data_IF_960983843133
#
_entry.id   IF_960983843133
#
_cell.length_a   1.000
_cell.length_b   1.000
_cell.length_c   1.000
_cell.angle_alpha   90.00
_cell.angle_beta   90.00
_cell.angle_gamma   90.00
#
_symmetry.space_group_name_H-M   'P 1'
#
loop_
_entity.id
_entity.type
_entity.pdbx_description
1 polymer ?
#
# COMPACT_ATOMS: atom_id res chain seq x y z
N UNK A 1 -34.88 -27.75 -39.21
CA UNK A 1 -34.38 -26.97 -37.96
C UNK A 1 -35.72 -27.19 -36.86
N UNK A 2 -34.86 -27.93 -36.01
CA UNK A 2 -36.23 -27.75 -35.12
C UNK A 2 -35.87 -26.89 -33.84
N UNK A 3 -36.38 -25.73 -33.62
CA UNK A 3 -36.62 -25.30 -32.32
C UNK A 3 -37.16 -25.68 -31.58
N UNK A 4 -36.05 -26.06 -30.30
CA UNK A 4 -36.20 -26.61 -29.03
C UNK A 4 -36.37 -25.11 -28.14
N UNK A 5 -38.01 -25.00 -28.07
CA UNK A 5 -38.30 -24.25 -26.91
C UNK A 5 -38.40 -24.49 -25.78
N UNK A 6 -37.26 -23.35 -25.16
CA UNK A 6 -36.92 -23.74 -23.67
C UNK A 6 -38.39 -22.96 -22.67
N UNK A 7 -39.62 -23.78 -22.54
CA UNK A 7 -40.33 -23.70 -21.43
C UNK A 7 -39.85 -23.42 -20.41
N UNK A 8 -39.53 -22.51 -19.81
CA UNK A 8 -39.19 -22.45 -18.12
C UNK A 8 -40.44 -23.18 -17.59
N UNK A 9 -39.89 -24.08 -16.74
CA UNK A 9 -40.80 -25.03 -15.89
C UNK A 9 -40.84 -24.02 -14.49
N UNK A 10 -41.49 -23.28 -15.03
CA UNK A 10 -42.01 -21.95 -13.51
C UNK A 10 -42.75 -23.11 -12.23
N UNK A 11 -43.04 -24.78 -12.59
CA UNK A 11 -43.25 -25.61 -11.51
C UNK A 11 -42.20 -25.82 -10.87
N UNK A 12 -40.75 -25.97 -11.54
CA UNK A 12 -39.53 -26.14 -10.65
C UNK A 12 -39.63 -25.34 -8.90
N UNK A 13 -39.55 -23.86 -9.92
CA UNK A 13 -39.52 -22.92 -8.63
C UNK A 13 -40.90 -23.07 -7.50
N UNK A 14 -41.99 -24.01 -7.45
CA UNK A 14 -43.39 -24.07 -7.11
C UNK A 14 -43.30 -24.97 -5.80
N UNK A 15 -42.01 -25.87 -6.19
CA UNK A 15 -41.77 -27.02 -5.60
C UNK A 15 -41.59 -26.71 -3.77
N UNK A 16 -42.21 -27.58 -3.26
CA UNK A 16 -42.54 -27.10 -1.55
C UNK A 16 -40.57 -27.35 -1.17
N UNK A 17 -40.36 -28.30 -1.84
CA UNK A 17 -38.44 -27.85 -1.18
C UNK A 17 -37.61 -26.78 -1.57
N UNK A 18 -37.92 -26.60 -2.82
CA UNK A 18 -37.61 -25.19 -3.41
C UNK A 18 -38.15 -24.34 -2.25
N UNK A 19 -39.28 -23.49 -2.41
CA UNK A 19 -40.27 -22.70 -1.12
C UNK A 19 -39.52 -22.85 0.44
N UNK A 20 -39.19 -24.34 0.98
CA UNK A 20 -38.47 -23.88 2.16
C UNK A 20 -37.10 -23.84 1.63
N UNK A 21 -36.40 -23.80 0.97
CA UNK A 21 -34.85 -23.77 1.03
C UNK A 21 -35.14 -22.21 0.77
N UNK A 22 -35.60 -20.99 -0.04
CA UNK A 22 -35.88 -19.56 -0.29
C UNK A 22 -36.02 -19.59 1.21
N UNK A 23 -37.38 -19.90 1.65
CA UNK A 23 -37.60 -19.62 3.14
C UNK A 23 -36.14 -19.38 3.97
N UNK A 24 -35.61 -20.66 4.24
CA UNK A 24 -34.23 -20.48 5.34
C UNK A 24 -33.61 -19.87 4.99
N UNK A 25 -33.24 -19.40 3.61
CA UNK A 25 -32.13 -18.59 3.20
C UNK A 25 -32.70 -17.13 3.57
N UNK A 26 -33.91 -16.82 3.09
CA UNK A 26 -34.50 -15.67 3.60
C UNK A 26 -34.56 -14.96 5.22
N UNK A 27 -34.88 -16.16 5.98
CA UNK A 27 -34.21 -16.45 7.47
C UNK A 27 -32.96 -16.50 7.61
N UNK A 28 -32.31 -16.91 7.29
CA UNK A 28 -30.93 -16.61 7.65
C UNK A 28 -30.14 -15.09 7.28
N UNK A 29 -30.54 -14.96 5.56
CA UNK A 29 -29.84 -13.78 5.66
C UNK A 29 -30.67 -12.61 6.84
N UNK A 30 -31.88 -12.43 7.11
CA UNK A 30 -32.37 -11.53 7.81
C UNK A 30 -32.15 -11.35 9.00
N UNK A 31 -31.82 -12.80 9.94
CA UNK A 31 -31.28 -13.38 11.25
C UNK A 31 -30.01 -12.76 11.58
N UNK A 32 -28.97 -12.81 10.39
CA UNK A 32 -27.40 -12.52 10.01
C UNK A 32 -27.52 -11.10 10.18
N UNK A 33 -28.52 -10.18 9.25
CA UNK A 33 -28.76 -8.89 9.17
C UNK A 33 -28.61 -8.24 10.29
N UNK A 34 -29.94 -9.01 11.27
CA UNK A 34 -30.33 -8.16 12.94
C UNK A 34 -29.20 -8.32 13.63
N UNK A 35 -28.50 -9.99 13.73
CA UNK A 35 -27.24 -9.97 14.46
C UNK A 35 -26.21 -9.24 14.13
N UNK A 36 -25.83 -8.40 13.17
CA UNK A 36 -25.04 -7.90 12.53
C UNK A 36 -24.92 -6.33 13.28
N UNK A 37 -26.61 -5.55 13.03
CA UNK A 37 -27.10 -4.63 13.95
C UNK A 37 -26.69 -5.04 15.18
N UNK A 38 -27.25 -5.41 15.94
CA UNK A 38 -27.07 -5.93 17.36
C UNK A 38 -25.40 -5.73 18.17
N UNK A 39 -25.05 -6.36 17.52
CA UNK A 39 -23.03 -6.52 17.50
C UNK A 39 -22.34 -5.33 17.37
N UNK A 40 -23.26 -4.45 16.83
CA UNK A 40 -22.55 -3.46 15.91
C UNK A 40 -21.55 -3.55 14.91
N UNK A 41 -21.22 -4.19 14.29
CA UNK A 41 -20.86 -4.97 13.36
C UNK A 41 -20.49 -3.68 11.66
N UNK A 42 -20.01 -2.89 11.48
CA UNK A 42 -19.55 -2.52 10.20
C UNK A 42 -18.77 -2.62 9.20
N UNK A 43 -19.39 -3.50 8.32
CA UNK A 43 -19.03 -3.87 7.04
C UNK A 43 -18.54 -2.74 5.99
N UNK A 44 -19.42 -1.97 5.84
CA UNK A 44 -19.40 -0.25 5.14
C UNK A 44 -18.49 0.51 5.53
N UNK A 45 -17.32 0.61 5.42
CA UNK A 45 -16.67 2.21 5.94
C UNK A 45 -16.80 3.32 4.99
N UNK A 46 -16.80 4.41 5.96
CA UNK A 46 -17.08 5.76 5.23
C UNK A 46 -15.33 6.57 4.70
N UNK A 47 -15.53 6.88 3.79
CA UNK A 47 -14.25 7.55 3.69
C UNK A 47 -13.31 8.03 5.09
N UNK A 48 -12.45 8.13 5.26
CA UNK A 48 -11.28 8.89 5.97
C UNK A 48 -10.23 9.56 5.24
N UNK A 49 -10.38 10.62 5.00
CA UNK A 49 -9.35 11.64 4.15
C UNK A 49 -8.18 11.92 4.86
N UNK A 50 -6.98 12.15 4.15
CA UNK A 50 -6.16 13.10 4.62
C UNK A 50 -6.54 14.13 5.85
N UNK A 51 -5.78 14.71 6.60
CA UNK A 51 -5.64 16.20 6.65
C UNK A 51 -5.03 16.64 6.29
N UNK A 52 -4.40 16.91 4.99
CA UNK A 52 -3.99 17.31 4.41
C UNK A 52 -3.58 17.00 2.76
N UNK A 53 -3.58 16.93 1.99
CA UNK A 53 -3.07 16.50 0.44
C UNK A 53 -1.83 15.80 0.40
N UNK A 54 -1.14 14.68 0.62
CA UNK A 54 0.34 14.50 -0.02
C UNK A 54 1.07 15.35 -0.83
N UNK A 55 0.44 15.73 -1.89
CA UNK A 55 0.82 16.67 -2.85
C UNK A 55 1.34 18.01 -2.04
N UNK A 56 1.11 18.69 -1.18
CA UNK A 56 1.25 19.68 -0.17
C UNK A 56 2.26 19.86 0.59
N UNK A 57 2.53 18.29 0.78
CA UNK A 57 3.98 18.42 1.68
C UNK A 57 4.95 19.34 1.26
N UNK A 58 5.16 19.96 2.17
CA UNK A 58 6.62 20.81 2.03
C UNK A 58 7.93 20.18 2.31
N UNK A 59 9.01 20.45 0.56
CA UNK A 59 10.33 20.20 0.97
C UNK A 59 11.27 20.92 1.67
N UNK A 60 10.37 22.10 2.42
CA UNK A 60 11.39 23.11 2.69
C UNK A 60 11.86 21.96 3.98
N UNK A 61 10.42 21.22 4.56
CA UNK A 61 10.48 20.89 6.05
C UNK A 61 11.39 18.95 5.52
N UNK A 62 12.29 18.96 4.57
CA UNK A 62 12.57 17.60 4.52
C UNK A 62 14.47 17.22 4.54
N UNK A 63 14.99 18.88 4.82
CA UNK A 63 16.74 18.29 5.34
C UNK A 63 17.01 17.58 5.89
N UNK A 64 17.99 16.79 5.55
CA UNK A 64 18.60 17.08 3.89
C UNK A 64 18.76 16.62 3.32
N UNK A 65 17.31 16.56 3.17
CA UNK A 65 17.08 15.91 2.02
C UNK A 65 16.13 16.90 0.33
N UNK A 66 16.56 16.85 -0.40
CA UNK A 66 16.12 17.70 -1.82
C UNK A 66 15.30 17.06 -2.46
N UNK A 67 14.32 17.78 -2.85
CA UNK A 67 13.24 16.99 -4.28
C UNK A 67 13.88 17.55 -5.41
N UNK A 68 14.49 16.33 -6.44
CA UNK A 68 15.23 16.58 -7.49
C UNK A 68 13.96 16.40 -8.47
N UNK A 69 13.76 17.48 -9.50
CA UNK A 69 12.73 17.75 -10.51
C UNK A 69 13.33 16.93 -11.79
N UNK A 70 12.09 16.96 -12.37
CA UNK A 70 10.79 16.99 -12.00
C UNK A 70 9.88 15.97 -11.18
N UNK A 71 8.72 17.04 -10.47
CA UNK A 71 8.48 15.90 -9.03
C UNK A 71 7.48 14.55 -10.55
N UNK A 72 7.60 13.63 -10.25
CA UNK A 72 6.95 12.37 -10.98
C UNK A 72 5.63 12.50 -11.13
N UNK A 73 4.73 11.83 -11.79
CA UNK A 73 3.08 11.84 -12.06
C UNK A 73 2.85 10.56 -12.90
N UNK A 74 1.72 10.08 -12.61
CA UNK A 74 1.77 9.36 -13.24
C UNK A 74 0.93 9.19 -14.17
N UNK A 75 0.80 9.17 -16.09
CA UNK A 75 0.14 10.12 -16.64
C UNK A 75 -0.61 8.83 -17.18
N UNK A 76 -0.45 8.16 -17.06
CA UNK A 76 -1.29 6.77 -17.65
C UNK A 76 -2.64 6.70 -17.29
N UNK A 77 -3.91 6.90 -17.35
CA UNK A 77 -5.22 6.68 -17.10
C UNK A 77 -4.79 5.36 -16.54
N UNK A 78 -5.06 4.19 -17.18
CA UNK A 78 -4.78 2.87 -17.05
C UNK A 78 -4.20 2.78 -16.08
N UNK A 79 -2.94 3.52 -15.43
CA UNK A 79 -1.98 2.92 -14.65
C UNK A 79 -2.64 4.05 -12.97
N UNK A 80 -3.37 4.59 -13.23
CA UNK A 80 -3.56 5.77 -12.31
C UNK A 80 -5.03 4.96 -11.32
N UNK A 81 -5.94 4.42 -12.39
CA UNK A 81 -6.94 3.72 -12.17
C UNK A 81 -6.69 2.30 -11.67
N UNK A 82 -5.66 1.66 -12.15
CA UNK A 82 -5.22 0.75 -11.63
C UNK A 82 -4.30 0.86 -10.03
N UNK A 83 -3.75 1.82 -10.05
CA UNK A 83 -3.23 2.36 -8.63
C UNK A 83 -4.84 2.53 -7.91
N UNK A 84 -5.93 2.92 -8.19
CA UNK A 84 -6.62 3.30 -7.23
C UNK A 84 -7.04 4.41 -6.32
N UNK A 85 -6.20 4.95 -6.49
CA UNK A 85 -5.94 6.64 -5.86
C UNK A 85 -5.55 7.57 -6.66
N UNK A 86 -5.75 9.17 -6.56
CA UNK A 86 -5.00 10.03 -7.02
C UNK A 86 -4.41 10.55 -5.45
N UNK A 87 -4.52 10.50 -4.26
CA UNK A 87 -3.63 10.82 -3.23
C UNK A 87 -2.35 10.12 -2.97
N UNK A 88 -1.35 10.14 -4.09
CA UNK A 88 0.11 10.13 -3.97
C UNK A 88 0.90 11.13 -3.71
N UNK A 89 2.19 10.74 -4.08
CA UNK A 89 3.28 11.62 -4.27
C UNK A 89 4.36 10.29 -4.37
N UNK A 90 5.45 10.39 -5.52
CA UNK A 90 6.31 9.78 -6.25
C UNK A 90 7.41 10.93 -6.59
N UNK A 91 8.27 11.09 -5.59
CA UNK A 91 9.61 12.42 -5.87
C UNK A 91 10.84 11.58 -5.64
N UNK A 92 12.25 12.02 -6.27
CA UNK A 92 12.95 11.51 -6.29
C UNK A 92 14.08 12.52 -5.34
N UNK A 93 14.23 11.78 -3.92
CA UNK A 93 15.34 12.32 -3.18
C UNK A 93 16.23 12.13 -3.22
N UNK A 94 17.03 13.29 -3.15
CA UNK A 94 18.68 13.75 -3.15
C UNK A 94 19.25 13.37 -1.41
N UNK A 95 20.08 13.02 -0.63
CA UNK A 95 20.30 13.31 0.41
C UNK A 95 22.03 14.10 -0.05
N UNK A 96 21.41 15.33 0.84
CA UNK A 96 22.32 16.42 0.38
C UNK A 96 24.03 15.69 1.76
N UNK A 97 23.70 15.14 2.30
CA UNK A 97 24.65 14.63 3.06
C UNK A 97 25.88 13.55 3.03
N UNK A 98 25.24 12.84 1.48
CA UNK A 98 25.97 11.72 1.29
C UNK A 98 26.69 12.29 -0.10
N UNK A 99 27.97 11.63 -0.11
CA UNK A 99 28.91 11.62 -1.65
C UNK A 99 28.00 11.41 -2.79
N UNK A 100 28.72 12.16 -3.83
CA UNK A 100 27.92 12.29 -5.17
C UNK A 100 28.43 10.48 -5.59
N UNK A 101 28.94 9.38 -5.43
CA UNK A 101 28.58 8.60 -5.59
C UNK A 101 28.45 7.47 -4.80
N UNK A 102 27.79 7.39 -3.85
CA UNK A 102 27.37 7.15 -2.54
C UNK A 102 26.00 6.18 -3.43
N UNK A 103 25.36 4.80 -3.44
CA UNK A 103 24.50 3.97 -3.94
C UNK A 103 23.04 4.14 -3.12
N UNK A 104 23.04 5.26 -2.05
CA UNK A 104 22.02 5.97 -1.37
C UNK A 104 21.93 7.22 -1.26
N UNK A 105 22.80 7.76 -2.44
CA UNK A 105 22.67 9.25 -2.61
C UNK A 105 20.91 9.62 -2.88
N UNK A 106 20.00 8.72 -3.88
CA UNK A 106 19.06 9.28 -4.20
C UNK A 106 18.30 8.21 -4.13
N UNK A 107 17.18 8.30 -4.04
CA UNK A 107 15.92 7.41 -3.52
C UNK A 107 14.75 7.89 -4.33
N UNK A 108 13.96 6.88 -4.56
CA UNK A 108 12.25 6.69 -5.57
C UNK A 108 11.94 6.71 -4.24
N UNK A 109 11.05 8.02 -3.67
CA UNK A 109 9.92 7.95 -2.55
C UNK A 109 8.93 8.00 -3.34
N UNK A 110 7.49 6.51 -3.14
CA UNK A 110 6.01 6.62 -3.06
C UNK A 110 5.69 6.52 -2.27
N UNK A 111 4.78 7.31 -1.86
CA UNK A 111 3.47 7.57 -1.08
C UNK A 111 1.97 7.15 -1.83
N UNK A 112 1.25 6.21 -0.94
CA UNK A 112 -0.28 6.44 -1.74
C UNK A 112 -0.79 6.00 -0.55
N UNK A 113 -1.98 6.80 -0.46
CA UNK A 113 -3.64 6.99 0.71
C UNK A 113 -4.77 6.53 -0.12
N UNK A 114 -5.36 5.60 1.02
CA UNK A 114 -6.46 4.69 0.79
C UNK A 114 -7.35 5.29 1.31
N UNK A 115 -8.16 6.24 1.26
CA UNK A 115 -9.58 6.50 2.39
C UNK A 115 -10.51 5.34 2.74
N UNK A 116 -10.83 4.54 1.43
CA UNK A 116 -11.75 3.17 1.88
C UNK A 116 -10.65 1.68 1.99
N UNK A 117 -10.84 0.81 2.71
CA UNK A 117 -10.56 -0.34 2.50
C UNK A 117 -10.78 -1.16 1.22
N UNK A 118 -11.64 -1.01 0.23
CA UNK A 118 -12.37 -1.25 -0.25
C UNK A 118 -11.61 -1.86 -1.92
N UNK A 119 -10.35 -1.65 -1.84
CA UNK A 119 -9.10 -1.53 -2.71
C UNK A 119 -8.00 -2.71 -1.87
N UNK A 120 -7.39 -3.97 -2.28
CA UNK A 120 -6.67 -4.78 -2.45
C UNK A 120 -5.24 -3.72 -2.31
N UNK A 121 -4.52 -3.43 -1.40
CA UNK A 121 -2.96 -2.98 -1.02
C UNK A 121 -2.09 -3.44 -2.29
N UNK A 122 -1.77 -2.79 -3.21
CA UNK A 122 -0.90 -2.87 -4.43
C UNK A 122 0.79 -2.56 -3.68
N UNK A 123 1.25 -4.28 -4.03
CA UNK A 123 2.66 -4.53 -3.38
C UNK A 123 3.88 -4.22 -4.90
N UNK A 124 4.95 -4.17 -4.24
CA UNK A 124 6.28 -3.95 -5.32
C UNK A 124 6.10 -5.36 -6.01
N UNK A 125 5.97 -6.11 -5.58
CA UNK A 125 5.80 -7.38 -6.05
C UNK A 125 5.43 -7.35 -7.51
N UNK A 126 3.72 -6.88 -7.50
CA UNK A 126 3.38 -7.17 -8.55
C UNK A 126 3.31 -5.82 -9.82
N UNK A 127 3.63 -4.91 -9.23
CA UNK A 127 4.11 -4.16 -10.08
C UNK A 127 5.31 -4.08 -10.47
N UNK A 128 6.50 -4.92 -9.79
CA UNK A 128 7.66 -4.77 -10.31
C UNK A 128 7.92 -5.75 -11.79
N UNK A 129 6.96 -6.78 -11.07
CA UNK A 129 6.96 -8.18 -11.81
C UNK A 129 5.92 -7.70 -13.49
N UNK A 130 5.15 -7.66 -13.07
CA UNK A 130 4.44 -6.52 -14.43
C UNK A 130 5.10 -5.61 -15.18
N UNK A 131 6.14 -4.96 -14.76
CA UNK A 131 6.92 -4.05 -16.15
C UNK A 131 7.69 -4.90 -15.90
N UNK A 132 8.35 -6.35 -16.25
CA UNK A 132 9.35 -7.03 -16.80
C UNK A 132 10.38 -7.43 -15.64
N UNK A 133 10.31 -7.19 -14.34
CA UNK A 133 11.20 -7.72 -13.55
C UNK A 133 10.79 -8.83 -12.87
N UNK A 134 11.96 -9.43 -12.10
CA UNK A 134 11.74 -10.68 -11.31
C UNK A 134 12.21 -10.06 -10.14
N UNK A 135 11.20 -11.12 -8.87
CA UNK A 135 11.48 -11.11 -7.56
C UNK A 135 12.75 -12.15 -7.38
N UNK A 136 14.11 -11.18 -6.77
CA UNK A 136 15.71 -11.88 -6.67
C UNK A 136 15.69 -12.41 -4.92
N UNK A 137 15.05 -11.39 -4.14
CA UNK A 137 14.83 -11.55 -2.76
C UNK A 137 13.75 -11.01 -2.14
N UNK A 138 13.61 -11.89 -0.97
CA UNK A 138 12.41 -10.60 -0.06
C UNK A 138 12.63 -11.31 1.21
N UNK A 139 12.92 -10.06 1.88
CA UNK A 139 12.95 -10.12 3.41
C UNK A 139 12.35 -9.69 4.58
N UNK A 140 11.76 -9.99 5.53
CA UNK A 140 11.04 -9.01 6.05
C UNK A 140 12.44 -8.26 7.53
N UNK A 141 12.30 -7.03 7.38
CA UNK A 141 12.96 -6.29 8.35
C UNK A 141 12.17 -5.58 9.45
N UNK A 142 13.13 -4.74 10.45
CA UNK A 142 12.20 -3.73 10.67
C UNK A 142 13.34 -2.82 10.92
N UNK A 143 12.64 -1.58 10.84
CA UNK A 143 13.40 -0.14 11.02
C UNK A 143 12.66 0.60 11.98
N UNK A 144 13.93 0.81 12.75
CA UNK A 144 14.27 1.41 14.13
C UNK A 144 14.33 3.12 13.60
N UNK A 145 13.07 3.72 13.81
CA UNK A 145 13.04 5.17 13.45
C UNK A 145 13.43 5.74 14.68
N UNK A 146 14.13 7.16 15.04
CA UNK A 146 14.80 7.69 15.79
C UNK A 146 15.21 8.66 15.36
N UNK A 147 14.49 10.47 15.81
CA UNK A 147 14.75 11.69 15.74
C UNK A 147 15.52 12.30 16.71
N UNK A 148 15.80 13.62 16.49
CA UNK A 148 16.35 14.16 17.71
C UNK A 148 15.78 15.09 18.10
N UNK A 149 14.38 15.12 17.22
CA UNK A 149 12.90 15.65 18.57
C UNK A 149 12.29 14.74 19.04
N UNK A 150 12.54 13.58 19.22
CA UNK A 150 11.98 13.37 19.85
C UNK A 150 10.93 11.86 19.76
N UNK A 151 10.70 11.67 18.30
CA UNK A 151 9.76 10.83 17.31
C UNK A 151 10.87 9.40 17.77
N UNK A 152 10.01 8.43 17.82
CA UNK A 152 10.82 7.02 18.10
C UNK A 152 9.27 5.83 17.64
N UNK A 153 9.80 4.99 16.73
CA UNK A 153 9.02 4.42 15.91
C UNK A 153 9.63 2.74 15.60
N UNK A 154 8.67 2.01 15.63
CA UNK A 154 9.72 0.87 15.09
C UNK A 154 8.52 0.01 13.98
N UNK A 155 8.90 0.10 12.63
CA UNK A 155 8.24 -0.16 12.15
C UNK A 155 8.97 -1.77 11.00
N UNK A 156 7.70 -2.78 10.86
CA UNK A 156 7.87 -3.54 10.40
C UNK A 156 7.84 -2.98 8.70
N UNK A 157 8.92 -3.66 8.36
CA UNK A 157 8.68 -3.90 6.62
C UNK A 157 9.05 -4.57 5.75
N UNK A 158 9.28 -5.00 4.44
CA UNK A 158 9.58 -5.70 3.79
C UNK A 158 10.75 -5.09 2.51
N UNK A 159 12.04 -5.45 2.84
CA UNK A 159 13.33 -5.63 1.74
C UNK A 159 13.29 -6.24 0.55
N UNK A 160 13.03 -5.81 -0.56
CA UNK A 160 12.99 -6.79 -1.61
C UNK A 160 13.90 -6.41 -2.63
N UNK A 161 14.67 -7.67 -3.58
CA UNK A 161 15.43 -6.63 -4.25
C UNK A 161 14.81 -7.35 -5.68
N UNK A 162 14.59 -6.31 -7.25
CA UNK A 162 14.16 -7.09 -7.69
C UNK A 162 15.72 -7.12 -9.19
N UNK A 163 15.61 -7.91 -10.11
CA UNK A 163 16.22 -7.99 -11.40
C UNK A 163 15.42 -8.36 -12.96
N UNK A 164 16.13 -7.88 -13.85
CA UNK A 164 15.36 -8.20 -15.20
C UNK A 164 14.88 -9.61 -15.19
N UNK A 165 14.03 -10.44 -15.60
CA UNK A 165 13.30 -11.48 -16.21
C UNK A 165 14.58 -11.92 -17.39
N UNK A 166 14.37 -10.53 -18.40
CA UNK A 166 15.53 -11.13 -19.58
C UNK A 166 16.40 -10.21 -19.66
N UNK A 167 17.45 -10.57 -18.84
CA UNK A 167 18.51 -9.83 -18.98
C UNK A 167 19.98 -10.29 -19.84
N UNK A 168 20.40 -9.09 -20.59
CA UNK A 168 21.38 -9.58 -21.50
C UNK A 168 22.55 -9.27 -20.78
N UNK A 169 23.95 -9.50 -21.15
CA UNK A 169 25.02 -9.15 -20.86
C UNK A 169 25.03 -8.03 -19.81
N UNK A 170 24.67 -7.16 -20.25
CA UNK A 170 24.69 -5.83 -19.64
C UNK A 170 23.93 -5.31 -18.57
N UNK A 171 22.60 -6.24 -18.46
CA UNK A 171 21.85 -5.79 -17.36
C UNK A 171 21.67 -7.00 -16.86
N UNK A 172 22.28 -7.95 -16.60
CA UNK A 172 22.55 -9.44 -15.63
C UNK A 172 23.02 -9.06 -14.25
N UNK A 173 23.44 -7.52 -14.19
CA UNK A 173 23.85 -7.72 -12.92
C UNK A 173 23.37 -6.21 -12.19
N UNK A 174 21.72 -5.54 -12.89
CA UNK A 174 20.87 -4.58 -12.75
C UNK A 174 20.12 -5.80 -11.19
N UNK A 175 20.19 -4.82 -10.08
CA UNK A 175 19.67 -4.62 -8.78
C UNK A 175 18.99 -3.20 -8.38
N UNK A 176 18.09 -3.93 -8.13
CA UNK A 176 16.53 -2.49 -7.73
C UNK A 176 16.19 -3.24 -6.40
N UNK A 177 16.93 -2.84 -5.09
CA UNK A 177 16.63 -2.25 -3.91
C UNK A 177 15.33 -1.88 -3.38
N UNK A 178 14.25 -2.19 -3.03
CA UNK A 178 13.15 -2.13 -2.74
C UNK A 178 12.57 -1.80 -1.48
N UNK A 179 12.48 -0.92 -0.57
CA UNK A 179 11.68 -1.30 1.09
C UNK A 179 10.28 -0.71 1.23
N UNK A 180 9.54 -1.44 1.24
CA UNK A 180 8.01 -0.65 1.89
C UNK A 180 7.74 -1.23 3.08
N UNK A 181 6.68 -0.49 3.44
CA UNK A 181 5.49 -1.12 4.86
C UNK A 181 4.33 0.07 4.44
N UNK A 182 3.71 -0.57 5.03
CA UNK A 182 1.69 0.15 4.84
C UNK A 182 1.82 0.58 6.71
N UNK A 183 1.08 1.55 6.86
CA UNK A 183 0.46 2.48 8.20
C UNK A 183 -1.16 1.88 7.74
N UNK A 184 -1.90 1.56 8.83
CA UNK A 184 -2.74 0.73 8.50
C UNK A 184 -3.77 0.64 9.48
N UNK A 185 -4.66 2.05 9.58
CA UNK A 185 -5.87 2.19 11.32
C UNK A 185 -4.66 2.15 12.23
N UNK A 186 -3.83 3.10 11.84
CA UNK A 186 -2.73 3.84 13.33
C UNK A 186 -1.97 3.06 13.44
N UNK A 187 -1.78 1.64 12.44
CA UNK A 187 -0.48 0.69 12.87
C UNK A 187 0.35 0.67 11.80
N UNK A 188 1.30 0.08 11.98
CA UNK A 188 2.64 -0.21 10.53
C UNK A 188 2.19 -1.97 10.15
N UNK A 189 2.44 -1.77 9.40
CA UNK A 189 2.54 -3.29 8.69
C UNK A 189 3.23 -3.43 7.56
N UNK A 190 3.80 -4.56 7.88
CA UNK A 190 5.37 -4.79 6.87
C UNK A 190 5.12 -5.95 5.69
N UNK A 191 3.72 -6.13 5.62
CA UNK A 191 3.15 -7.04 4.56
C UNK A 191 1.98 -6.62 3.89
N UNK A 192 1.35 -7.12 2.90
CA UNK A 192 0.34 -7.65 2.50
C UNK A 192 -0.92 -7.69 3.45
N UNK A 193 0.08 -8.92 3.76
CA UNK A 193 -1.03 -10.06 4.66
C UNK A 193 -1.14 -9.41 5.89
N UNK A 194 -0.10 -8.86 6.64
CA UNK A 194 -0.08 -8.07 8.15
C UNK A 194 -1.07 -6.48 7.45
N UNK A 195 -1.13 -5.96 6.25
CA UNK A 195 -2.25 -4.71 6.31
C UNK A 195 -3.50 -5.30 6.31
N UNK A 196 -4.00 -6.34 5.61
CA UNK A 196 -5.36 -7.00 5.44
C UNK A 196 -5.56 -7.32 6.41
N UNK A 197 -5.09 -8.18 7.60
CA UNK A 197 -5.34 -8.73 8.81
C UNK A 197 -5.61 -7.67 9.82
N UNK A 198 -4.98 -6.05 9.71
CA UNK A 198 -5.33 -5.20 10.32
C UNK A 198 -6.40 -4.15 9.66
N UNK A 199 -6.29 -4.05 8.36
CA UNK A 199 -8.02 -3.93 8.24
C UNK A 199 -9.31 -4.81 8.29
N UNK A 200 -9.25 -6.25 8.42
CA UNK A 200 -10.19 -7.22 8.79
C UNK A 200 -10.43 -6.71 10.18
N UNK A 201 -9.53 -6.58 11.24
CA UNK A 201 -10.11 -6.20 12.61
C UNK A 201 -10.75 -6.00 13.05
N UNK A 202 -10.70 -4.56 12.19
CA UNK A 202 -11.29 -3.81 12.30
C UNK A 202 -13.36 -3.48 12.18
N UNK A 203 -13.76 -4.55 12.70
CA UNK A 203 -15.18 -4.80 12.70
C UNK A 203 -15.87 -3.79 12.86
N UNK A 204 -16.14 -3.19 13.77
CA UNK A 204 -16.60 -2.20 14.70
C UNK A 204 -16.55 -0.70 14.64
N UNK A 205 -15.52 -0.92 13.89
CA UNK A 205 -15.07 1.11 13.73
C UNK A 205 -15.60 1.51 12.35
N UNK A 206 -16.15 2.43 12.23
CA UNK A 206 -16.90 3.44 11.63
C UNK A 206 -15.79 3.62 10.35
N UNK A 207 -14.58 3.94 9.93
CA UNK A 207 -13.59 4.37 9.49
C UNK A 207 -12.33 3.33 9.18
N UNK A 208 -12.07 3.26 8.49
CA UNK A 208 -10.82 2.13 8.06
C UNK A 208 -10.10 2.82 6.91
N UNK A 209 -8.82 2.70 6.67
CA UNK A 209 -7.44 3.75 6.08
C UNK A 209 -6.65 2.88 5.69
N UNK A 210 -5.57 2.40 4.75
CA UNK A 210 -4.36 2.04 4.48
C UNK A 210 -3.82 3.46 3.58
N UNK A 211 -2.09 3.53 4.04
CA UNK A 211 -1.27 4.40 3.09
C UNK A 211 -0.01 2.89 2.72
N UNK A 212 0.46 2.86 2.11
CA UNK A 212 1.75 2.42 1.27
C UNK A 212 3.14 3.22 1.33
N UNK A 213 3.94 3.27 2.33
CA UNK A 213 4.90 3.46 1.92
C UNK A 213 6.20 3.31 1.47
N UNK A 214 7.08 3.53 0.19
CA UNK A 214 7.96 2.55 -0.64
C UNK A 214 8.88 3.18 -1.24
N UNK A 215 10.25 3.07 -0.80
CA UNK A 215 11.89 3.48 -0.93
C UNK A 215 12.82 2.62 -2.19
N UNK A 216 13.05 3.26 -3.42
CA UNK A 216 13.67 2.03 -4.15
C UNK A 216 14.78 3.11 -4.93
N UNK A 217 15.82 2.33 -4.48
CA UNK A 217 17.25 2.32 -5.04
C UNK A 217 17.83 2.13 -6.31
N UNK A 218 17.24 2.92 -7.25
CA UNK A 218 17.76 2.54 -8.75
C UNK A 218 17.89 3.86 -9.47
N UNK A 219 18.73 4.68 -8.45
CA UNK A 219 19.36 5.48 -9.43
C UNK A 219 20.88 5.91 -9.46
N UNK A 220 21.61 4.84 -8.78
CA UNK A 220 22.78 4.72 -8.75
C UNK A 220 23.45 3.54 -9.74
N UNK A 221 24.57 3.34 -10.40
CA UNK A 221 25.19 2.09 -11.29
C UNK A 221 25.42 0.99 -10.37
N UNK A 222 25.73 1.34 -8.91
CA UNK A 222 25.75 0.65 -7.92
C UNK A 222 24.74 0.62 -7.12
N UNK A 223 24.17 -1.18 -6.71
CA UNK A 223 23.35 -1.27 -5.74
C UNK A 223 23.17 -1.02 -4.36
N UNK A 224 23.09 -0.45 -3.43
CA UNK A 224 23.43 -0.06 -2.32
C UNK A 224 23.27 -2.03 -1.74
N UNK A 225 23.73 -2.25 -0.72
CA UNK A 225 23.72 -3.14 0.34
C UNK A 225 22.67 -3.15 0.68
N UNK A 226 21.78 -4.12 1.18
CA UNK A 226 20.54 -4.24 2.35
C UNK A 226 20.92 -3.41 3.72
N UNK A 227 22.19 -3.22 4.43
CA UNK A 227 22.37 -2.78 5.70
C UNK A 227 22.36 -1.10 4.99
N UNK A 228 22.94 -0.81 4.01
CA UNK A 228 22.91 0.73 3.35
C UNK A 228 21.88 1.34 3.25
N UNK A 229 21.03 0.54 2.49
CA UNK A 229 19.33 0.80 2.10
C UNK A 229 18.80 0.80 3.14
N UNK A 230 18.73 -0.05 3.95
CA UNK A 230 17.97 -0.16 5.75
C UNK A 230 18.07 1.24 6.38
N UNK A 231 19.79 1.91 6.54
CA UNK A 231 20.17 2.58 6.92
C UNK A 231 19.38 4.28 6.66
N UNK A 232 20.07 4.22 5.45
CA UNK A 232 19.45 4.98 4.48
C UNK A 232 17.69 5.41 4.42
N UNK A 233 17.39 4.19 4.55
CA UNK A 233 15.60 4.41 4.81
C UNK A 233 15.49 4.91 6.15
N UNK A 234 15.93 4.65 6.82
CA UNK A 234 15.82 5.26 8.30
C UNK A 234 15.89 6.51 8.41
N UNK A 235 17.19 6.84 8.12
CA UNK A 235 17.50 8.35 8.17
C UNK A 235 16.61 9.15 7.31
N UNK A 236 16.17 8.96 6.39
CA UNK A 236 14.71 9.45 5.15
C UNK A 236 13.66 9.67 5.93
N UNK A 237 13.10 8.61 6.85
CA UNK A 237 11.71 8.15 7.55
C UNK A 237 12.10 8.70 9.12
N UNK A 238 13.10 8.87 9.34
CA UNK A 238 13.21 9.73 10.61
C UNK A 238 12.70 11.41 10.68
N UNK A 239 12.89 11.56 9.14
CA UNK A 239 12.24 13.14 8.88
C UNK A 239 11.02 12.92 8.12
N UNK A 240 10.54 12.26 7.57
CA UNK A 240 8.94 12.75 6.49
C UNK A 240 8.14 11.46 7.83
N UNK A 241 8.83 11.06 8.39
CA UNK A 241 7.47 10.16 8.98
C UNK A 241 6.59 11.31 10.13
N UNK A 242 7.22 12.12 10.92
CA UNK A 242 6.78 12.88 11.46
C UNK A 242 6.07 13.66 11.25
N UNK A 243 6.81 14.03 9.79
CA UNK A 243 5.82 15.69 8.89
C UNK A 243 4.23 14.78 8.48
N UNK A 244 4.70 13.45 8.17
CA UNK A 244 3.54 12.89 7.83
C UNK A 244 2.02 12.59 8.95
N UNK A 245 2.45 12.17 9.71
CA UNK A 245 1.84 11.99 11.18
C UNK A 245 0.81 13.27 11.74
N UNK A 246 1.97 14.02 11.70
CA UNK A 246 1.23 15.40 12.63
C UNK A 246 0.66 16.14 11.23
N UNK A 247 1.07 16.67 10.14
CA UNK A 247 0.39 17.21 9.02
C UNK A 247 -0.37 16.30 7.91
N UNK A 248 -0.47 15.16 7.36
CA UNK A 248 -0.87 14.30 6.69
C UNK A 248 -2.26 13.53 6.85
N UNK A 249 -1.33 12.39 7.71
CA UNK A 249 -2.35 11.66 7.91
C UNK A 249 -3.25 11.80 9.02
N UNK A 250 -4.81 10.88 8.98
CA UNK A 250 -5.51 11.10 9.74
C UNK A 250 -5.33 10.82 11.17
N UNK A 251 -6.17 11.41 12.48
CA UNK A 251 -5.55 10.77 13.50
C UNK A 251 -6.53 9.66 13.52
N UNK A 252 -5.88 8.54 14.16
CA UNK A 252 -6.41 7.18 14.61
C UNK A 252 -6.90 6.96 15.82
N UNK A 253 -8.41 7.52 16.31
CA UNK A 253 -8.71 6.95 17.62
C UNK A 253 -9.57 5.74 17.51
N UNK A 254 -8.95 4.87 18.59
CA UNK A 254 -9.57 3.74 18.42
C UNK A 254 -11.13 3.71 19.13
#
# INVERSE_FOLDING_TARGET
MMMVGTRNDIRVYLQPAFLICVLVLAAAGVGMSVTMKKLGIIFEKEPLPLKEPLQLLDEGNLAPYRVVPPKLKIENEEVLEALGTEDYIQWILEDAEQPANSAVKECLLFITYYELPDRVPHVPEECWTGGGFQKLSSEAVTLEINNNAGFEAKIPARYLVFGPKKANLWQSSLRIPNLYFFKVNGQYAGSREDARIALNKNLFGKYSYFCKVELVFNRSSIAPTKEEAVTASEKLLAVILPILEEEHWPDWEN
#
